data_IF_997127794215
#
_entry.id   IF_997127794215
#
_cell.length_a   1.000
_cell.length_b   1.000
_cell.length_c   1.000
_cell.angle_alpha   90.00
_cell.angle_beta   90.00
_cell.angle_gamma   90.00
#
_symmetry.space_group_name_H-M   'P 1'
#
loop_
_entity.id
_entity.type
_entity.pdbx_description
1 polymer ?
#
# COMPACT_ATOMS: atom_id res chain seq x y z
N UNK A 1 2.16 -4.14 7.92
CA UNK A 1 3.29 -3.66 7.48
C UNK A 1 3.15 -2.38 6.01
N UNK A 2 2.04 -2.78 5.30
CA UNK A 2 1.61 -1.64 4.78
C UNK A 2 1.61 -0.16 5.19
N UNK A 3 1.36 0.19 6.04
CA UNK A 3 1.17 1.58 6.65
C UNK A 3 2.83 1.84 7.56
N UNK A 4 3.56 1.04 7.18
CA UNK A 4 5.11 1.85 7.48
C UNK A 4 5.62 1.70 6.78
N UNK A 5 5.63 1.30 5.49
CA UNK A 5 5.68 1.55 4.07
C UNK A 5 5.44 2.99 3.56
N UNK A 6 3.94 2.98 3.61
CA UNK A 6 3.16 4.54 3.64
C UNK A 6 3.83 5.49 4.89
N UNK A 7 3.81 5.35 5.94
CA UNK A 7 4.56 6.28 6.70
C UNK A 7 5.78 6.57 6.26
N UNK A 8 6.95 5.69 5.43
CA UNK A 8 8.26 6.10 5.24
C UNK A 8 8.25 7.62 4.21
N UNK A 9 7.02 6.91 3.26
CA UNK A 9 6.57 7.87 2.18
C UNK A 9 6.22 8.64 2.34
N UNK A 10 5.26 9.00 3.45
CA UNK A 10 4.79 10.70 3.71
C UNK A 10 4.95 11.74 3.46
N UNK A 11 6.16 11.71 3.83
CA UNK A 11 7.24 13.34 3.47
C UNK A 11 6.96 14.11 2.46
N UNK A 12 6.90 12.75 0.91
CA UNK A 12 7.17 13.25 -0.29
C UNK A 12 5.57 13.86 -0.87
N UNK A 13 4.63 13.64 0.21
CA UNK A 13 3.14 14.25 -0.33
C UNK A 13 2.56 12.97 -0.71
N UNK A 14 1.31 13.25 -0.47
CA UNK A 14 0.18 12.32 -0.44
C UNK A 14 -0.13 11.62 -1.67
N UNK A 15 -0.02 12.45 -2.78
CA UNK A 15 -0.18 11.32 -4.44
C UNK A 15 0.84 10.44 -4.28
N UNK A 16 1.89 11.06 -4.14
CA UNK A 16 3.42 10.59 -3.87
C UNK A 16 3.86 9.47 -3.23
N UNK A 17 2.94 9.38 -1.80
CA UNK A 17 3.33 8.38 -1.06
C UNK A 17 2.42 7.39 -1.46
N UNK A 18 1.31 7.37 -2.04
CA UNK A 18 0.45 6.18 -2.82
C UNK A 18 0.79 5.70 -3.31
N UNK A 19 1.18 6.25 -4.58
CA UNK A 19 2.27 6.38 -5.91
C UNK A 19 3.59 5.19 -5.17
N UNK A 20 4.41 5.92 -4.73
CA UNK A 20 5.21 4.53 -4.02
C UNK A 20 5.04 3.67 -3.48
N UNK A 21 4.40 3.96 -2.40
CA UNK A 21 3.49 2.43 -1.67
C UNK A 21 3.20 1.13 -2.43
N UNK A 22 2.52 1.60 -3.49
CA UNK A 22 1.93 0.38 -4.09
C UNK A 22 2.87 0.05 -5.55
N UNK A 23 3.77 0.97 -5.54
CA UNK A 23 4.79 0.45 -6.75
C UNK A 23 5.81 -0.60 -5.49
N UNK A 24 6.05 0.29 -4.67
CA UNK A 24 6.67 -0.83 -3.28
C UNK A 24 6.65 -2.16 -3.05
N UNK A 25 4.87 -2.53 -3.11
CA UNK A 25 3.98 -3.44 -2.57
C UNK A 25 4.20 -4.62 -4.20
N UNK A 26 3.78 -3.74 -5.34
CA UNK A 26 4.05 -4.92 -6.21
C UNK A 26 5.68 -4.76 -6.57
N UNK A 27 6.20 -4.52 -6.12
CA UNK A 27 7.60 -5.19 -6.57
C UNK A 27 8.30 -5.79 -5.55
N UNK A 28 7.67 -5.60 -4.20
CA UNK A 28 8.45 -6.56 -3.19
C UNK A 28 7.98 -7.20 -2.26
N UNK A 29 6.77 -7.54 -2.67
CA UNK A 29 6.02 -8.39 -1.54
C UNK A 29 5.72 -9.47 -2.04
N UNK A 30 5.82 -10.90 -1.80
CA UNK A 30 5.66 -11.80 -2.65
C UNK A 30 4.02 -12.17 -2.71
N UNK A 31 3.81 -13.27 -3.76
CA UNK A 31 1.95 -12.99 -4.69
C UNK A 31 1.27 -13.30 -3.54
N UNK A 32 1.55 -14.26 -2.06
CA UNK A 32 0.74 -14.96 -1.31
C UNK A 32 0.80 -13.00 -0.32
N UNK A 33 1.33 -12.59 0.05
CA UNK A 33 1.06 -11.53 0.67
C UNK A 33 0.02 -10.13 -0.02
N UNK A 34 0.60 -10.48 -1.41
CA UNK A 34 -0.59 -9.60 -2.23
C UNK A 34 -2.17 -9.70 -1.85
N UNK A 35 -1.82 -11.50 -2.21
CA UNK A 35 -3.40 -11.90 -1.74
C UNK A 35 -4.18 -11.66 -0.54
N UNK A 36 -3.24 -11.84 -0.01
CA UNK A 36 -4.06 -11.56 1.76
C UNK A 36 -4.60 -10.32 2.42
N UNK A 37 -3.67 -9.30 2.17
CA UNK A 37 -4.15 -8.18 1.87
C UNK A 37 -5.56 -7.37 1.66
N UNK A 38 -5.31 -8.25 -0.16
CA UNK A 38 -6.42 -7.92 -0.84
C UNK A 38 -7.66 -8.43 -0.52
N UNK A 39 -7.81 -9.89 0.66
CA UNK A 39 -8.84 -10.68 0.79
C UNK A 39 -9.00 -9.92 1.94
N UNK A 40 -7.93 -9.39 2.97
CA UNK A 40 -8.42 -8.46 4.16
C UNK A 40 -8.97 -7.51 3.96
N UNK A 41 -8.71 -6.97 3.25
CA UNK A 41 -9.59 -5.20 2.81
C UNK A 41 -8.57 -3.92 3.33
N UNK A 42 -9.07 -2.99 3.09
CA UNK A 42 -8.26 -2.06 3.84
C UNK A 42 -8.78 -1.41 4.83
N UNK A 43 -9.43 -1.99 5.86
CA UNK A 43 -9.77 -1.61 7.11
C UNK A 43 -8.89 -1.72 7.96
N UNK A 44 -8.56 -0.86 8.84
CA UNK A 44 -7.24 -0.59 9.88
C UNK A 44 -6.03 -0.62 9.03
N UNK A 45 -5.88 0.12 7.69
CA UNK A 45 -4.91 0.65 6.86
C UNK A 45 -5.40 2.41 6.76
N UNK A 46 -4.19 2.76 6.46
CA UNK A 46 -3.92 4.41 6.78
C UNK A 46 -4.23 5.16 5.79
N UNK A 47 -5.04 6.06 5.51
CA UNK A 47 -5.35 6.68 4.39
C UNK A 47 -4.57 6.35 3.04
N UNK A 48 -3.13 6.67 3.29
CA UNK A 48 -1.72 6.48 1.96
C UNK A 48 -1.69 5.11 1.80
N UNK A 49 -1.77 4.09 2.70
CA UNK A 49 -1.87 2.61 2.79
C UNK A 49 -3.21 1.75 1.97
N UNK A 50 -4.29 2.43 2.18
CA UNK A 50 -5.26 2.17 1.83
C UNK A 50 -5.58 2.06 0.50
N UNK A 51 -5.69 4.00 -0.05
CA UNK A 51 -5.51 3.83 -1.63
C UNK A 51 -4.64 2.99 -2.43
N UNK A 52 -2.83 2.74 -1.63
CA UNK A 52 -2.11 2.23 -1.82
C UNK A 52 -2.56 1.00 -2.60
N UNK A 53 -3.14 -0.05 -1.50
CA UNK A 53 -4.02 -1.54 -1.69
C UNK A 53 -5.01 -1.26 -3.01
N UNK A 54 -5.63 -0.10 -3.06
CA UNK A 54 -6.80 -0.29 -3.95
C UNK A 54 -6.51 -0.17 -5.41
N UNK A 55 -5.00 0.41 -5.77
CA UNK A 55 -4.52 1.23 -6.66
C UNK A 55 -3.91 -0.68 -7.21
N UNK A 56 -3.28 -1.39 -6.41
CA UNK A 56 -3.01 -2.97 -6.89
C UNK A 56 -3.96 -3.99 -6.85
N UNK A 57 -5.30 -3.44 -6.53
CA UNK A 57 -6.64 -4.18 -6.41
C UNK A 57 -7.30 -4.28 -8.17
N UNK A 58 -6.81 -3.17 -8.66
CA UNK A 58 -7.36 -2.95 -10.53
C UNK A 58 -5.80 -3.25 -11.34
#
# INVERSE_FOLDING_TARGET
>A
MANQIARNFAAQGEDAAITATAAHIRDFWDPRMKSAILAEGVEGLEPIAGAAIKRIAG
#
